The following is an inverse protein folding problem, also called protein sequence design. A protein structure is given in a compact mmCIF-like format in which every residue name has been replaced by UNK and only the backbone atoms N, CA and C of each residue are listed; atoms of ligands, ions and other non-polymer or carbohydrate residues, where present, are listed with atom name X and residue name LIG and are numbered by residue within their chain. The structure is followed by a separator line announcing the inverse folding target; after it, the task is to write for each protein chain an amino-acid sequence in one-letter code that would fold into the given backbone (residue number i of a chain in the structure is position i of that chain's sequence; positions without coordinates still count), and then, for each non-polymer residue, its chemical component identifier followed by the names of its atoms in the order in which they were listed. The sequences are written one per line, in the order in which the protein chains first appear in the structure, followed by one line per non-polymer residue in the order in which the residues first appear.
data_IF_393440432770
#
_entry.id   IF_393440432770
#
_cell.length_a   1.000
_cell.length_b   1.000
_cell.length_c   1.000
_cell.angle_alpha   90.00
_cell.angle_beta   90.00
_cell.angle_gamma   90.00
#
_symmetry.space_group_name_H-M   'P 1'
#
loop_
_entity.id
_entity.type
_entity.pdbx_description
1 polymer ?
#
# COMPACT_ATOMS: atom_id res chain seq x y z
N UNK A 1 6.31 29.59 34.64
CA UNK A 1 7.11 28.89 33.22
C UNK A 1 5.77 28.04 32.75
N UNK A 2 6.18 28.51 31.40
CA UNK A 2 5.23 27.41 30.39
C UNK A 2 6.28 26.50 29.72
N UNK A 3 5.69 25.23 29.10
CA UNK A 3 6.56 24.20 28.79
C UNK A 3 5.65 23.73 27.48
N UNK A 4 6.03 23.88 26.14
CA UNK A 4 5.47 23.55 25.08
C UNK A 4 5.99 21.95 24.23
N UNK A 5 5.15 20.88 24.44
CA UNK A 5 5.91 19.66 24.07
C UNK A 5 5.11 19.23 23.16
N UNK A 6 6.35 18.15 22.01
CA UNK A 6 5.48 17.92 20.48
C UNK A 6 5.97 16.20 21.04
N UNK A 7 4.99 15.66 20.60
CA UNK A 7 5.25 13.90 20.57
C UNK A 7 5.26 13.49 18.97
N UNK A 8 6.07 13.14 18.44
CA UNK A 8 5.61 12.18 17.16
C UNK A 8 6.06 10.63 17.41
N UNK A 9 4.89 9.61 16.56
CA UNK A 9 5.03 8.65 16.51
C UNK A 9 5.62 8.42 15.55
N UNK A 10 6.76 7.24 15.67
CA UNK A 10 7.55 6.42 14.11
C UNK A 10 6.50 5.57 13.42
N UNK A 11 5.71 5.06 13.65
CA UNK A 11 4.99 3.83 13.29
C UNK A 11 3.80 3.54 14.15
N UNK A 12 2.82 2.72 14.06
CA UNK A 12 1.72 2.09 14.84
C UNK A 12 2.20 1.35 15.52
N UNK A 13 1.84 1.19 17.03
CA UNK A 13 2.20 0.26 17.62
C UNK A 13 1.46 -0.84 17.86
N UNK A 14 1.93 -1.87 18.48
CA UNK A 14 0.64 -2.89 18.47
C UNK A 14 -0.48 -2.68 19.63
N UNK A 15 0.09 -2.34 20.70
CA UNK A 15 -0.93 -1.68 21.50
C UNK A 15 -1.72 -0.03 21.33
N UNK A 16 -2.51 -0.44 21.06
CA UNK A 16 -3.32 0.98 20.70
C UNK A 16 -3.87 2.03 21.58
N UNK A 17 -3.41 1.84 22.88
CA UNK A 17 -3.33 2.93 24.11
C UNK A 17 -1.97 2.17 24.70
N UNK A 18 -1.31 3.86 25.03
CA UNK A 18 -0.24 3.75 25.82
C UNK A 18 -0.51 5.10 26.91
N UNK A 19 0.18 4.85 27.96
CA UNK A 19 0.45 6.22 28.90
C UNK A 19 1.46 6.55 29.52
N UNK A 20 2.28 8.06 29.32
CA UNK A 20 3.28 8.21 29.87
C UNK A 20 3.47 9.17 30.69
N UNK A 21 3.84 9.47 31.67
CA UNK A 21 3.98 10.35 32.93
C UNK A 21 5.24 11.88 32.60
N UNK A 22 4.37 13.17 32.53
CA UNK A 22 5.56 14.27 32.88
C UNK A 22 5.53 14.85 33.85
N UNK A 23 6.70 14.75 34.94
CA UNK A 23 6.59 15.41 36.38
C UNK A 23 7.97 16.28 36.30
N UNK A 24 8.04 17.29 36.92
CA UNK A 24 9.11 18.38 37.18
C UNK A 24 10.13 17.43 38.71
N UNK A 25 11.32 17.85 38.49
CA UNK A 25 12.01 16.83 40.12
C UNK A 25 11.45 17.62 40.59
N UNK A 26 11.16 16.92 42.18
CA UNK A 26 11.40 17.31 43.04
C UNK A 26 9.53 18.04 43.90
N UNK A 27 8.58 17.52 42.66
CA UNK A 27 7.45 17.63 42.62
C UNK A 27 6.44 16.50 42.96
N UNK A 28 5.17 16.34 44.19
CA UNK A 28 4.57 15.59 43.54
C UNK A 28 3.54 15.68 42.54
N UNK A 29 3.08 16.84 42.24
CA UNK A 29 2.11 16.57 40.78
C UNK A 29 3.12 16.16 39.84
N UNK A 30 2.32 15.71 38.34
CA UNK A 30 2.88 15.08 37.72
C UNK A 30 1.65 15.09 36.52
N UNK A 31 1.93 15.20 35.23
CA UNK A 31 0.91 15.38 34.18
C UNK A 31 0.93 13.80 33.51
N UNK A 32 -0.19 12.51 33.40
CA UNK A 32 -0.35 11.96 32.57
C UNK A 32 -0.91 12.22 31.41
N UNK A 33 -0.10 11.83 30.29
CA UNK A 33 -0.85 11.80 29.12
C UNK A 33 -1.30 10.34 28.71
N UNK A 34 -2.39 10.24 28.28
CA UNK A 34 -2.84 9.19 27.61
C UNK A 34 -2.75 9.70 25.75
N UNK A 35 -2.25 8.36 25.36
CA UNK A 35 -2.18 8.20 23.65
C UNK A 35 -2.89 7.18 23.35
N UNK A 36 -3.59 7.61 22.37
CA UNK A 36 -4.82 6.48 21.64
C UNK A 36 -4.07 7.08 20.33
N UNK A 37 -3.77 5.60 19.85
CA UNK A 37 -2.93 4.87 18.25
C UNK A 37 -4.14 4.62 16.94
N UNK A 38 -4.71 6.11 16.62
CA UNK A 38 -5.11 5.78 15.48
C UNK A 38 -4.49 5.03 14.43
N UNK A 39 -4.71 3.56 13.84
CA UNK A 39 -4.27 3.19 13.14
C UNK A 39 -4.67 2.42 11.92
N UNK A 40 -6.12 2.47 12.51
CA UNK A 40 -7.11 1.00 11.76
C UNK A 40 -7.90 2.87 11.12
N UNK A 41 -8.16 1.41 10.01
CA UNK A 41 -9.41 2.46 8.90
C UNK A 41 -11.09 1.79 9.73
N UNK A 42 -11.96 2.75 9.42
CA UNK A 42 -13.40 2.51 10.02
C UNK A 42 -13.88 1.12 9.32
N UNK A 43 -13.81 1.38 7.93
CA UNK A 43 -13.97 0.34 7.19
C UNK A 43 -13.87 -1.10 7.60
N UNK A 44 -12.56 -1.60 8.08
CA UNK A 44 -12.00 -3.16 8.69
C UNK A 44 -13.09 -3.31 9.13
N UNK A 45 -13.71 -3.03 10.09
CA UNK A 45 -14.29 -3.40 10.70
C UNK A 45 -16.20 -3.78 10.14
N UNK A 46 -15.76 -3.46 8.47
CA UNK A 46 -16.86 -4.21 8.03
C UNK A 46 -16.16 -5.18 6.89
N UNK A 47 -14.73 -5.78 7.48
CA UNK A 47 -14.46 -6.66 6.78
C UNK A 47 -14.75 -7.76 6.61
N UNK A 48 -15.52 -8.49 4.64
CA UNK A 48 -16.14 -9.89 5.19
C UNK A 48 -14.78 -10.84 4.62
N UNK A 49 -14.39 -12.02 5.50
CA UNK A 49 -13.49 -12.68 5.22
C UNK A 49 -13.89 -13.69 3.94
N UNK A 50 -13.43 -14.49 3.47
CA UNK A 50 -14.19 -15.11 2.08
C UNK A 50 -14.95 -14.59 1.13
N UNK A 51 -15.06 -13.42 0.67
CA UNK A 51 -16.13 -12.71 0.29
C UNK A 51 -16.48 -13.08 -1.08
N UNK A 52 -17.71 -13.46 -1.37
CA UNK A 52 -17.61 -13.78 -2.76
C UNK A 52 -17.20 -12.81 -3.91
N UNK A 53 -17.00 -11.35 -3.30
CA UNK A 53 -16.54 -10.69 -4.60
C UNK A 53 -15.23 -10.88 -4.76
N UNK A 54 -14.26 -11.89 -3.93
CA UNK A 54 -13.20 -11.88 -4.10
C UNK A 54 -13.50 -13.01 -4.74
N UNK A 55 -13.47 -13.46 -5.85
CA UNK A 55 -13.48 -14.80 -6.51
C UNK A 55 -14.05 -15.94 -5.77
N UNK A 56 -15.27 -15.76 -5.09
CA UNK A 56 -16.08 -17.34 -4.59
C UNK A 56 -15.15 -17.43 -3.07
N UNK A 57 -14.50 -16.94 -2.34
CA UNK A 57 -13.75 -17.17 -1.28
C UNK A 57 -12.58 -16.67 -1.11
N UNK A 58 -11.89 -16.38 -2.28
CA UNK A 58 -10.30 -16.64 -2.48
C UNK A 58 -9.62 -15.52 -1.90
N UNK A 59 -10.51 -14.25 -1.27
CA UNK A 59 -9.57 -13.22 -0.16
C UNK A 59 -11.12 -12.41 0.35
N UNK A 60 -10.57 -11.83 1.45
CA UNK A 60 -11.32 -10.97 2.24
C UNK A 60 -11.32 -9.33 1.76
N UNK A 61 -12.76 -8.99 1.44
CA UNK A 61 -12.82 -7.78 0.95
C UNK A 61 -12.81 -7.21 2.07
N UNK A 62 -12.28 -5.75 1.74
CA UNK A 62 -12.12 -5.12 3.16
C UNK A 62 -11.48 -3.49 2.31
N UNK A 63 -12.61 -2.67 2.65
CA UNK A 63 -12.12 -0.94 2.22
C UNK A 63 -12.65 -1.22 1.02
N UNK A 64 -13.17 -1.83 -0.06
CA UNK A 64 -13.64 -1.09 -1.56
C UNK A 64 -12.08 -2.48 -2.31
N UNK A 65 -11.66 -3.28 -1.36
CA UNK A 65 -10.80 -4.21 -1.89
C UNK A 65 -10.56 -5.51 -1.59
N UNK A 66 -10.24 -6.22 -2.79
CA UNK A 66 -9.79 -7.25 -1.92
C UNK A 66 -8.84 -7.70 -1.61
N UNK A 67 -8.24 -8.40 -0.34
CA UNK A 67 -6.70 -8.85 0.04
C UNK A 67 -6.59 -10.44 -0.18
N UNK A 68 -6.10 -10.56 -1.34
CA UNK A 68 -6.02 -12.27 -1.75
C UNK A 68 -5.92 -13.05 -0.33
N UNK A 69 -6.09 -14.42 -0.53
CA UNK A 69 -5.19 -15.37 -0.03
C UNK A 69 -4.00 -15.68 0.07
N UNK A 70 -3.40 -16.40 0.38
CA UNK A 70 -2.02 -16.83 0.12
C UNK A 70 -1.92 -17.62 -1.61
N UNK A 71 -1.53 -17.51 -2.26
CA UNK A 71 -1.33 -18.15 -3.71
C UNK A 71 -2.42 -17.84 -4.73
N UNK A 72 -3.13 -16.55 -4.65
CA UNK A 72 -4.20 -15.39 -5.32
C UNK A 72 -3.90 -14.38 -5.65
N UNK A 73 -3.88 -14.10 -6.65
CA UNK A 73 -3.22 -12.73 -7.14
C UNK A 73 -4.37 -12.17 -7.77
N UNK A 74 -4.33 -10.78 -8.44
CA UNK A 74 -5.62 -10.06 -8.85
C UNK A 74 -6.00 -9.46 -7.94
N UNK A 75 -7.32 -8.18 -9.09
CA UNK A 75 -7.96 -7.13 -7.85
C UNK A 75 -9.06 -7.53 -7.29
N UNK A 76 -9.42 -8.68 -8.23
CA UNK A 76 -10.67 -9.53 -7.22
C UNK A 76 -10.15 -11.47 -7.16
N UNK A 77 -8.89 -11.65 -6.45
CA UNK A 77 -8.27 -13.00 -6.27
C UNK A 77 -8.34 -13.86 -7.46
N UNK A 78 -8.90 -13.94 -8.92
CA UNK A 78 -9.01 -14.52 -9.48
C UNK A 78 -7.97 -15.29 -10.38
N UNK A 79 -6.55 -15.27 -9.94
CA UNK A 79 -5.73 -15.82 -10.29
C UNK A 79 -5.00 -16.83 -9.20
N UNK A 80 -4.55 -18.01 -9.43
CA UNK A 80 -3.96 -18.73 -9.07
C UNK A 80 -2.55 -19.00 -9.36
N UNK A 81 -1.89 -18.14 -8.26
CA UNK A 81 -0.13 -18.52 -8.65
C UNK A 81 0.46 -19.58 -9.19
N UNK A 82 0.11 -20.72 -8.69
CA UNK A 82 0.33 -22.18 -9.13
C UNK A 82 -0.32 -22.53 -10.71
N UNK A 83 -1.42 -21.90 -11.37
CA UNK A 83 -2.09 -22.28 -12.39
C UNK A 83 -1.18 -21.07 -13.58
N UNK A 84 -0.29 -20.21 -13.30
CA UNK A 84 0.69 -19.36 -13.95
C UNK A 84 1.06 -19.93 -14.95
N UNK A 85 0.55 -19.63 -16.09
CA UNK A 85 0.98 -20.23 -17.35
C UNK A 85 2.13 -19.47 -18.44
N UNK A 86 2.94 -19.72 -18.91
CA UNK A 86 3.80 -18.95 -19.67
C UNK A 86 3.22 -18.13 -21.03
N UNK A 87 2.43 -18.52 -21.47
CA UNK A 87 1.75 -17.57 -22.35
C UNK A 87 0.67 -16.71 -21.80
N UNK A 88 0.34 -16.27 -20.33
CA UNK A 88 0.39 -14.83 -20.08
C UNK A 88 1.23 -13.97 -20.14
N UNK A 89 2.99 -14.64 -20.39
CA UNK A 89 3.63 -13.63 -20.22
C UNK A 89 3.48 -12.92 -21.14
N UNK A 90 3.05 -13.39 -22.53
CA UNK A 90 3.04 -12.60 -23.78
C UNK A 90 1.75 -11.35 -23.58
N UNK A 91 0.76 -11.53 -22.76
CA UNK A 91 0.15 -10.31 -22.80
C UNK A 91 0.73 -9.46 -21.47
N UNK A 92 1.81 -9.12 -21.31
CA UNK A 92 2.33 -8.29 -20.37
C UNK A 92 3.63 -7.82 -20.97
N UNK A 93 3.87 -8.25 -22.16
CA UNK A 93 4.54 -7.46 -23.13
C UNK A 93 3.66 -6.75 -24.43
N UNK A 94 4.12 -5.70 -24.79
CA UNK A 94 3.19 -4.63 -26.04
C UNK A 94 3.52 -5.40 -26.84
N UNK A 95 4.21 -5.78 -27.49
CA UNK A 95 5.11 -6.67 -28.79
C UNK A 95 6.06 -7.89 -28.94
N UNK A 96 6.23 -8.56 -29.51
CA UNK A 96 7.22 -9.82 -29.22
C UNK A 96 8.66 -9.09 -29.37
N UNK A 97 9.25 -9.87 -28.19
CA UNK A 97 10.77 -9.06 -27.87
C UNK A 97 11.11 -7.37 -27.16
N UNK A 98 9.68 -7.17 -26.76
CA UNK A 98 9.56 -5.91 -26.26
C UNK A 98 9.67 -6.78 -24.69
N UNK A 99 10.56 -5.57 -23.78
CA UNK A 99 10.15 -6.19 -22.25
C UNK A 99 9.27 -6.53 -21.53
N UNK A 100 8.82 -7.69 -20.70
CA UNK A 100 7.81 -7.53 -19.83
C UNK A 100 7.54 -6.62 -18.79
N UNK A 101 6.24 -5.91 -18.82
CA UNK A 101 6.02 -4.71 -18.01
C UNK A 101 7.34 -3.30 -18.05
N UNK A 102 7.28 -3.14 -19.15
CA UNK A 102 8.52 -2.47 -19.92
C UNK A 102 10.08 -2.25 -18.56
N UNK A 103 10.52 -3.57 -18.04
CA UNK A 103 11.08 -3.71 -17.12
C UNK A 103 10.65 -2.92 -15.45
N UNK A 104 9.93 -2.32 -15.17
CA UNK A 104 9.46 -1.34 -14.32
C UNK A 104 7.90 -2.15 -13.55
N UNK A 105 7.73 -3.12 -13.68
CA UNK A 105 6.72 -4.48 -13.01
C UNK A 105 6.79 -5.60 -12.98
N UNK A 106 6.07 -6.47 -12.41
CA UNK A 106 5.90 -7.75 -12.43
C UNK A 106 4.61 -8.22 -13.03
N UNK A 107 4.87 -8.99 -14.06
CA UNK A 107 3.12 -9.34 -14.75
C UNK A 107 2.67 -10.87 -13.37
N UNK A 108 1.77 -10.35 -13.50
CA UNK A 108 0.93 -11.16 -12.69
C UNK A 108 -0.13 -11.61 -13.48
N UNK A 109 -0.52 -12.79 -13.73
CA UNK A 109 -2.02 -12.92 -14.59
C UNK A 109 -1.82 -12.06 -16.04
N UNK A 110 -1.17 -12.20 -16.27
CA UNK A 110 -1.48 -11.80 -17.55
C UNK A 110 -1.56 -9.78 -17.78
N UNK A 111 -1.20 -9.50 -16.41
CA UNK A 111 -1.26 -7.96 -16.13
C UNK A 111 -0.45 -7.47 -15.72
N UNK A 112 0.04 -6.28 -15.96
CA UNK A 112 1.54 -5.63 -15.26
C UNK A 112 1.03 -5.09 -13.64
N UNK A 113 1.91 -5.37 -12.83
CA UNK A 113 2.02 -4.58 -11.63
C UNK A 113 3.02 -3.83 -11.74
N UNK A 114 3.11 -2.58 -11.96
CA UNK A 114 3.71 -1.52 -11.37
C UNK A 114 4.28 -1.37 -9.94
N UNK A 115 6.21 -1.55 -10.45
CA UNK A 115 6.83 -1.33 -9.21
C UNK A 115 6.52 0.24 -8.48
N UNK A 116 6.77 0.31 -7.46
CA UNK A 116 6.54 1.48 -6.49
C UNK A 116 8.31 2.62 -6.88
N UNK A 117 8.06 3.79 -6.95
CA UNK A 117 8.87 4.37 -6.94
C UNK A 117 8.73 5.68 -5.65
N UNK A 118 9.99 5.98 -5.34
CA UNK A 118 10.01 7.20 -4.25
C UNK A 118 10.40 8.61 -5.15
N UNK A 119 10.24 8.40 -6.47
CA UNK A 119 10.21 9.78 -7.43
C UNK A 119 9.09 9.98 -7.93
N UNK A 120 8.05 9.29 -7.73
CA UNK A 120 6.83 9.20 -8.23
C UNK A 120 5.83 7.45 -8.55
N UNK A 121 4.66 7.93 -9.24
CA UNK A 121 4.00 6.54 -10.05
C UNK A 121 4.42 6.48 -11.44
N UNK A 122 4.38 5.00 -11.49
CA UNK A 122 4.98 4.39 -12.93
C UNK A 122 3.34 3.57 -12.93
N UNK A 123 2.89 4.44 -13.93
CA UNK A 123 1.46 3.75 -14.29
C UNK A 123 1.02 3.41 -16.36
N UNK A 124 0.31 2.58 -16.64
CA UNK A 124 0.28 2.20 -17.79
C UNK A 124 0.34 0.79 -17.76
N UNK A 125 -0.67 0.11 -18.95
CA UNK A 125 -0.59 -1.22 -19.07
C UNK A 125 0.40 -2.03 -19.32
N UNK A 126 1.94 -1.54 -19.39
CA UNK A 126 2.78 -2.63 -19.61
C UNK A 126 4.26 -1.71 -18.46
N UNK A 127 3.20 -0.33 -17.63
CA UNK A 127 4.07 0.45 -17.09
C UNK A 127 5.17 1.06 -17.81
N UNK A 128 4.63 1.76 -18.49
CA UNK A 128 5.58 2.18 -19.91
C UNK A 128 5.35 3.59 -20.01
N UNK A 129 4.60 4.04 -18.46
CA UNK A 129 4.29 5.74 -17.95
C UNK A 129 4.96 5.92 -17.09
N UNK A 130 5.36 7.37 -16.77
CA UNK A 130 5.56 7.76 -14.99
C UNK A 130 5.49 9.34 -15.11
N UNK A 131 5.33 9.77 -13.65
CA UNK A 131 4.84 11.25 -13.40
C UNK A 131 6.24 12.11 -13.39
N UNK A 132 7.36 11.45 -13.12
CA UNK A 132 8.41 11.75 -13.28
C UNK A 132 9.41 12.39 -13.91
N UNK A 133 9.39 11.81 -15.15
CA UNK A 133 10.60 11.95 -16.38
C UNK A 133 10.49 12.54 -17.34
N UNK A 134 9.16 13.40 -17.02
CA UNK A 134 8.59 14.65 -18.16
C UNK A 134 9.91 15.83 -18.12
N UNK A 135 10.21 16.81 -19.08
CA UNK A 135 10.70 18.16 -19.32
C UNK A 135 10.46 18.59 -18.67
N UNK A 136 11.15 19.27 -18.18
CA UNK A 136 11.42 20.41 -16.85
C UNK A 136 11.56 21.50 -17.78
N UNK A 137 11.28 22.66 -17.28
CA UNK A 137 11.35 23.96 -17.61
C UNK A 137 11.40 24.92 -16.46
N UNK A 138 12.81 25.76 -16.44
CA UNK A 138 12.72 26.33 -15.02
C UNK A 138 13.27 25.75 -13.31
N UNK A 139 13.41 24.23 -13.82
CA UNK A 139 13.11 23.29 -12.79
C UNK A 139 12.12 22.71 -12.25
N UNK A 140 10.67 23.40 -12.87
CA UNK A 140 9.48 23.00 -12.75
C UNK A 140 9.06 21.84 -13.75
N UNK A 141 8.51 20.82 -13.24
CA UNK A 141 7.82 19.78 -14.42
C UNK A 141 6.58 20.51 -15.32
N UNK A 142 6.78 20.41 -16.48
CA UNK A 142 5.35 21.01 -17.46
C UNK A 142 4.53 20.28 -17.22
N UNK A 143 3.21 20.56 -16.62
CA UNK A 143 1.65 20.22 -16.04
C UNK A 143 0.84 20.49 -17.10
#
# INVERSE_FOLDING_TARGET
VSFSIEAKVRGCPQEKEKSFTIKPVGFKDSLIVQVTFDCDCACQAQAEPNSHRCNNGNGTFECGVCRCGPGWLGSQCECSEEDYRPSQQDECSPREGQPVCSQRGECLCGQCVCHSSDFGKITGKYCECDDFSCVRYKGEMCS
#
